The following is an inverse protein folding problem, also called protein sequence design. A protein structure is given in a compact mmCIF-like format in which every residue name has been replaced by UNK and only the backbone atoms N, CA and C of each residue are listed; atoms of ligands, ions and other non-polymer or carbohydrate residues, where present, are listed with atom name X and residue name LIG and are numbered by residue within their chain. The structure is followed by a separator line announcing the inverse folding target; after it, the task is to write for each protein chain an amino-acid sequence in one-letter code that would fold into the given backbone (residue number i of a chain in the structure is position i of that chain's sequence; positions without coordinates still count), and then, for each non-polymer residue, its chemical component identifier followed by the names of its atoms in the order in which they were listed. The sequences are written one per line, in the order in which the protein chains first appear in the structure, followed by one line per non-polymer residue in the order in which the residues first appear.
data_IF_986808385227
#
_entry.id   IF_986808385227
#
_cell.length_a   1.000
_cell.length_b   1.000
_cell.length_c   1.000
_cell.angle_alpha   90.00
_cell.angle_beta   90.00
_cell.angle_gamma   90.00
#
_symmetry.space_group_name_H-M   'P 1'
#
loop_
_entity.id
_entity.type
_entity.pdbx_description
1 polymer ?
#
# COMPACT_ATOMS: atom_id res chain seq x y z
N UNK A 1 -10.46 8.28 2.85
CA UNK A 1 -9.08 8.46 2.81
C UNK A 1 -8.85 7.53 1.47
N UNK A 2 -7.82 8.05 1.08
CA UNK A 2 -7.12 7.55 -0.60
C UNK A 2 -6.01 6.90 -0.35
N UNK A 3 -5.78 6.23 -1.29
CA UNK A 3 -4.11 5.47 -1.87
C UNK A 3 -3.50 6.57 -2.25
N UNK A 4 -3.83 7.98 -2.57
CA UNK A 4 -3.10 8.51 -3.15
C UNK A 4 -2.82 9.33 -1.95
N UNK A 5 -3.40 9.88 -1.03
CA UNK A 5 -3.15 10.81 -0.21
C UNK A 5 -2.21 10.27 1.04
N UNK A 6 -2.54 8.58 1.39
CA UNK A 6 -1.27 8.32 2.02
C UNK A 6 -0.25 8.08 1.16
N UNK A 7 0.23 7.81 -0.09
CA UNK A 7 1.57 7.81 -1.14
C UNK A 7 2.19 9.36 -0.79
N UNK A 8 1.33 10.33 -0.83
CA UNK A 8 1.63 12.00 -0.93
C UNK A 8 2.03 12.52 0.48
N UNK A 9 1.69 11.74 1.71
CA UNK A 9 1.80 11.81 2.49
C UNK A 9 2.99 11.47 3.21
N UNK A 10 3.24 10.09 2.65
CA UNK A 10 4.64 9.25 2.66
C UNK A 10 5.68 10.39 1.99
N UNK A 11 5.49 10.52 0.90
CA UNK A 11 6.62 11.19 -0.06
C UNK A 11 6.62 12.45 1.03
N UNK A 12 5.80 13.49 1.09
CA UNK A 12 5.78 14.26 2.16
C UNK A 12 6.72 14.46 3.44
N UNK A 13 6.91 13.25 4.23
CA UNK A 13 7.61 12.87 5.32
C UNK A 13 8.67 12.57 5.02
N UNK A 14 9.39 12.23 3.61
CA UNK A 14 10.46 11.58 2.92
C UNK A 14 10.53 9.85 3.33
N UNK A 15 9.42 9.38 3.25
CA UNK A 15 9.06 7.70 3.92
C UNK A 15 9.96 7.33 2.32
N UNK A 16 10.97 6.13 2.34
CA UNK A 16 11.47 5.31 1.75
C UNK A 16 10.57 4.14 1.50
N UNK A 17 9.35 3.94 2.62
CA UNK A 17 8.43 2.52 2.29
C UNK A 17 7.00 3.26 2.73
N UNK A 18 5.62 2.65 2.42
CA UNK A 18 4.44 2.92 2.90
C UNK A 18 4.21 1.43 2.59
N UNK A 19 3.97 1.07 3.99
CA UNK A 19 3.26 -0.44 4.69
C UNK A 19 1.65 -0.50 4.50
N UNK A 20 0.86 -0.97 3.85
CA UNK A 20 -0.28 -1.72 4.45
C UNK A 20 -0.73 -3.31 4.86
N UNK A 21 -0.99 -3.26 5.94
CA UNK A 21 -1.23 -4.71 6.10
C UNK A 21 -2.39 -4.28 7.13
N UNK A 22 -3.42 -5.23 7.00
CA UNK A 22 -4.32 -5.71 7.13
C UNK A 22 -4.68 -6.13 8.59
N UNK A 23 -5.76 -5.34 9.63
CA UNK A 23 -6.24 -4.93 10.70
C UNK A 23 -4.81 -3.82 11.90
N UNK A 24 -4.15 -3.23 10.85
CA UNK A 24 -2.99 -2.80 11.39
C UNK A 24 -3.35 -1.05 10.78
N UNK A 25 -2.69 -0.35 11.68
CA UNK A 25 -2.48 1.31 10.79
C UNK A 25 -1.53 1.49 9.77
N UNK A 26 -1.70 1.90 8.69
CA UNK A 26 -0.88 2.32 7.89
C UNK A 26 0.64 2.66 8.80
N UNK A 27 1.53 2.54 7.97
CA UNK A 27 2.99 2.34 8.65
C UNK A 27 3.94 3.31 7.55
N UNK A 28 4.67 4.44 8.00
CA UNK A 28 5.69 4.35 6.92
C UNK A 28 6.94 4.32 7.47
N UNK A 29 8.03 3.97 6.85
CA UNK A 29 9.59 3.86 7.24
C UNK A 29 10.21 5.19 6.75
N UNK A 30 10.76 6.25 8.01
CA UNK A 30 11.76 7.14 7.27
C UNK A 30 13.13 6.75 8.33
N UNK A 31 14.32 7.20 7.51
CA UNK A 31 15.43 6.71 8.41
C UNK A 31 15.25 5.56 8.97
N UNK A 32 15.33 4.64 8.25
CA UNK A 32 15.26 2.80 8.50
C UNK A 32 13.53 2.75 9.63
N UNK A 33 13.45 3.79 10.34
CA UNK A 33 12.19 3.46 11.57
C UNK A 33 10.78 2.93 10.80
N UNK A 34 10.29 1.80 11.05
CA UNK A 34 8.83 2.17 10.66
C UNK A 34 7.89 2.46 11.94
N UNK A 35 7.03 3.68 11.38
CA UNK A 35 6.19 4.68 11.93
C UNK A 35 4.91 4.01 11.67
N UNK A 36 4.17 3.89 12.83
CA UNK A 36 2.22 4.23 12.76
C UNK A 36 1.72 5.33 12.09
N UNK A 37 1.43 5.60 11.24
CA UNK A 37 0.55 6.77 11.13
C UNK A 37 -0.70 7.11 12.14
N UNK A 38 -0.68 8.36 12.28
CA UNK A 38 -2.44 8.50 13.72
C UNK A 38 -3.61 8.55 13.12
N UNK A 39 -3.62 7.08 12.64
CA UNK A 39 -5.06 6.77 11.68
C UNK A 39 -5.71 5.02 12.30
N UNK A 40 -7.37 4.94 12.30
CA UNK A 40 -7.39 3.87 13.03
C UNK A 40 -6.67 2.52 11.88
N UNK A 41 -6.79 1.27 12.80
CA UNK A 41 -6.56 0.00 11.98
C UNK A 41 -7.49 0.20 10.57
N UNK A 42 -6.82 -0.39 9.67
CA UNK A 42 -7.48 -0.58 8.39
C UNK A 42 -7.55 -2.28 8.32
N UNK A 43 -9.10 -2.86 8.39
CA UNK A 43 -9.36 -3.82 8.01
C UNK A 43 -9.16 -4.85 6.61
N UNK A 44 -9.07 -6.01 6.33
CA UNK A 44 -8.83 -6.50 5.00
C UNK A 44 -9.61 -6.32 4.03
N UNK A 45 -10.73 -5.92 4.37
CA UNK A 45 -11.33 -4.80 2.94
C UNK A 45 -11.26 -3.48 2.17
N UNK A 46 -10.70 -2.85 3.09
CA UNK A 46 -10.05 -1.90 3.34
C UNK A 46 -8.93 -1.95 2.44
N UNK A 47 -8.06 -2.30 3.18
CA UNK A 47 -6.59 -2.70 2.20
C UNK A 47 -6.99 -3.13 1.35
N UNK A 48 -7.83 -3.93 1.37
CA UNK A 48 -7.59 -4.54 -0.17
C UNK A 48 -8.40 -3.87 -1.43
N UNK A 49 -9.24 -3.09 -1.09
CA UNK A 49 -9.16 -2.23 -1.57
C UNK A 49 -8.65 -0.87 -2.04
N UNK A 50 -7.94 -0.27 -1.51
CA UNK A 50 -6.94 0.80 -1.21
C UNK A 50 -5.56 0.31 -2.65
N UNK A 51 -5.24 -1.35 -2.48
CA UNK A 51 -4.17 -1.87 -3.56
C UNK A 51 -5.31 -2.19 -4.49
N UNK A 52 -6.19 -2.34 -5.10
CA UNK A 52 -6.89 -2.59 -6.20
C UNK A 52 -7.22 -1.79 -7.05
N UNK A 53 -7.14 -0.98 -5.94
CA UNK A 53 -7.85 0.87 -6.68
C UNK A 53 -6.82 1.22 -7.75
N UNK A 54 -5.47 0.83 -7.76
CA UNK A 54 -3.78 1.29 -8.66
C UNK A 54 -3.95 0.11 -10.00
N UNK A 55 -4.02 -1.19 -9.26
CA UNK A 55 -4.16 -2.00 -10.01
C UNK A 55 -4.62 -2.19 -11.41
N UNK A 56 -4.19 -2.19 -12.33
CA UNK A 56 -4.86 -2.76 -13.92
C UNK A 56 -5.36 -4.27 -14.01
N UNK A 57 -6.13 -4.58 -15.09
CA UNK A 57 -7.03 -6.22 -15.08
C UNK A 57 -5.90 -7.23 -15.44
N UNK A 58 -5.13 -6.78 -15.68
CA UNK A 58 -3.39 -7.92 -15.39
C UNK A 58 -3.32 -7.99 -14.17
N UNK A 59 -2.53 -7.02 -13.89
CA UNK A 59 -2.41 -7.12 -11.97
C UNK A 59 -3.40 -7.64 -11.27
N UNK A 60 -4.45 -7.30 -11.11
CA UNK A 60 -5.64 -8.00 -10.53
C UNK A 60 -5.74 -9.51 -10.76
N UNK A 61 -5.85 -10.03 -12.07
CA UNK A 61 -5.50 -11.43 -12.05
C UNK A 61 -4.47 -12.06 -11.63
N UNK A 62 -3.15 -11.76 -12.47
CA UNK A 62 -2.12 -12.00 -11.44
C UNK A 62 -2.09 -12.21 -9.61
N UNK A 63 -2.60 -11.36 -8.75
CA UNK A 63 -2.44 -11.04 -7.37
C UNK A 63 -3.94 -12.30 -7.12
N UNK A 64 -4.94 -12.11 -8.03
CA UNK A 64 -6.07 -12.89 -7.43
C UNK A 64 -5.43 -14.44 -7.75
N UNK A 65 -4.89 -15.04 -8.80
CA UNK A 65 -4.71 -16.36 -9.22
C UNK A 65 -3.08 -16.74 -8.17
N UNK A 66 -1.98 -15.61 -8.36
CA UNK A 66 -0.79 -15.97 -7.33
C UNK A 66 -0.87 -15.72 -5.88
N UNK A 67 -1.99 -15.21 -5.10
CA UNK A 67 -2.05 -14.44 -4.43
C UNK A 67 -0.51 -13.57 -4.16
N UNK A 68 0.25 -12.65 -5.11
CA UNK A 68 0.80 -11.67 -4.41
C UNK A 68 1.64 -11.13 -6.34
N UNK A 69 1.51 -10.07 -6.07
CA UNK A 69 2.22 -9.36 -7.53
C UNK A 69 2.90 -8.00 -7.82
N UNK A 70 4.50 -7.74 -8.43
CA UNK A 70 4.92 -6.99 -8.31
C UNK A 70 4.86 -5.74 -9.48
N UNK A 71 4.15 -4.67 -9.10
CA UNK A 71 3.78 -3.27 -10.53
C UNK A 71 4.89 -1.88 -9.78
N UNK A 72 4.46 -1.04 -11.12
CA UNK A 72 4.94 -0.05 -10.76
C UNK A 72 3.96 1.16 -10.52
N UNK A 73 3.20 1.80 -9.86
CA UNK A 73 2.46 3.08 -9.61
C UNK A 73 3.15 4.40 -9.83
N UNK A 74 2.37 5.27 -10.73
CA UNK A 74 3.16 6.64 -10.88
C UNK A 74 1.60 7.81 -10.14
N UNK A 75 2.48 8.20 -9.38
CA UNK A 75 1.30 9.89 -8.72
C UNK A 75 2.09 10.30 -9.13
N UNK A 76 1.13 11.45 -10.45
CA UNK A 76 2.09 12.57 -11.12
C UNK A 76 2.11 13.79 -10.34
N UNK A 77 3.15 14.17 -10.29
CA UNK A 77 3.74 15.64 -10.06
C UNK A 77 4.13 14.77 -8.67
N UNK A 78 4.65 13.92 -8.06
CA UNK A 78 4.69 13.14 -6.81
C UNK A 78 6.07 12.33 -6.58
N UNK A 79 5.58 11.20 -6.99
CA UNK A 79 6.65 10.05 -6.96
C UNK A 79 6.27 8.55 -8.00
N UNK A 80 6.97 7.95 -8.15
CA UNK A 80 6.51 6.79 -8.86
C UNK A 80 7.17 5.87 -7.71
N UNK A 81 6.30 4.76 -7.15
CA UNK A 81 6.50 3.81 -6.11
C UNK A 81 6.50 2.76 -6.86
N UNK A 82 7.31 1.89 -6.44
CA UNK A 82 7.52 0.09 -6.50
C UNK A 82 6.75 -0.30 -5.56
N UNK A 83 5.38 -1.42 -6.00
CA UNK A 83 4.44 -1.76 -5.21
C UNK A 83 4.40 -3.28 -5.52
N UNK A 84 4.27 -3.95 -3.58
CA UNK A 84 4.52 -5.56 -3.98
C UNK A 84 3.23 -5.69 -3.36
N UNK A 85 2.32 -6.49 -3.73
CA UNK A 85 0.71 -6.81 -3.17
C UNK A 85 0.33 -8.50 -3.07
N UNK A 86 0.57 -8.90 -2.04
CA UNK A 86 0.45 -9.77 -0.80
C UNK A 86 -0.23 -10.46 -0.21
N UNK A 87 -0.94 -11.87 0.32
CA UNK A 87 -1.78 -12.00 1.10
C UNK A 87 -0.53 -12.62 2.35
N UNK A 88 -1.27 -12.43 3.80
CA UNK A 88 -0.79 -12.94 4.90
C UNK A 88 -1.79 -12.93 5.81
N UNK A 89 -1.30 -13.79 7.13
CA UNK A 89 -2.49 -13.90 8.28
C UNK A 89 -3.59 -13.81 8.29
N UNK A 90 -3.40 -12.03 8.52
CA UNK A 90 -4.74 -10.76 8.43
C UNK A 90 -5.03 -10.77 7.34
N UNK A 91 -4.83 -10.90 6.45
CA UNK A 91 -4.79 -10.69 4.85
C UNK A 91 -4.08 -10.12 3.81
N UNK A 92 -4.76 -8.61 3.08
CA UNK A 92 -4.42 -8.22 2.07
C UNK A 92 -2.97 -6.95 2.87
N UNK A 93 -1.89 -6.87 1.92
CA UNK A 93 -0.85 -6.31 2.43
C UNK A 93 -0.38 -5.71 1.22
N UNK A 94 0.08 -4.63 1.18
CA UNK A 94 1.06 -3.82 0.21
C UNK A 94 2.76 -2.80 0.60
#
# INVERSE_FOLDING_TARGET
MDITELLAFSAKNRASDLHLSADLPPMIRVDGDVRRVNIPPLDHKTVHGLIYDIMNDKQRKDYEEFYETDFSFELPGVARFRVNAFNQNRGAAA
#
